data_IF_704152811831
#
_entry.id   IF_704152811831
#
_cell.length_a   1.000
_cell.length_b   1.000
_cell.length_c   1.000
_cell.angle_alpha   90.00
_cell.angle_beta   90.00
_cell.angle_gamma   90.00
#
_symmetry.space_group_name_H-M   'P 1'
#
loop_
_entity.id
_entity.type
_entity.pdbx_description
1 polymer ?
#
# COMPACT_ATOMS: atom_id res chain seq x y z
N UNK A 1 26.03 -10.45 7.29
CA UNK A 1 26.22 -10.22 5.84
C UNK A 1 24.87 -9.96 5.30
N UNK A 2 24.56 -9.36 6.13
CA UNK A 2 22.58 -8.90 5.93
C UNK A 2 22.25 -7.35 6.31
N UNK A 3 21.60 -7.11 4.67
CA UNK A 3 21.06 -5.28 5.76
C UNK A 3 20.56 -4.75 6.67
N UNK A 4 21.12 -3.88 6.73
CA UNK A 4 20.45 -2.80 7.63
C UNK A 4 19.05 -2.90 7.53
N UNK A 5 17.99 -3.06 8.70
CA UNK A 5 16.85 -2.97 9.11
C UNK A 5 16.08 -1.51 7.81
N UNK A 6 15.14 -1.42 7.17
CA UNK A 6 14.30 -0.56 6.62
C UNK A 6 13.56 -0.23 7.93
N UNK A 7 13.71 -0.22 9.38
CA UNK A 7 12.58 0.55 10.71
C UNK A 7 13.87 0.59 11.38
N UNK A 8 14.30 1.66 11.86
CA UNK A 8 14.96 2.46 12.72
C UNK A 8 16.08 3.62 12.85
N UNK A 9 16.72 3.82 13.82
CA UNK A 9 17.74 4.76 13.86
C UNK A 9 18.97 4.46 14.11
N UNK A 10 19.45 2.88 13.94
CA UNK A 10 20.42 2.07 13.96
C UNK A 10 20.41 1.72 13.01
N UNK A 11 21.76 2.08 12.45
CA UNK A 11 22.69 1.97 10.90
C UNK A 11 21.99 2.78 9.75
N UNK A 12 22.79 2.81 9.24
CA UNK A 12 22.76 3.36 8.12
C UNK A 12 21.62 2.91 6.80
N UNK A 13 21.65 3.54 5.48
CA UNK A 13 20.74 3.12 4.83
C UNK A 13 20.73 1.84 4.40
N UNK A 14 19.50 1.07 4.62
CA UNK A 14 19.54 -0.50 4.12
C UNK A 14 19.91 -0.62 2.41
N UNK A 15 21.25 -1.18 2.60
CA UNK A 15 22.27 -1.60 0.93
C UNK A 15 21.39 -2.28 0.21
N UNK A 16 20.02 -1.66 -0.24
CA UNK A 16 19.26 -2.84 -0.96
C UNK A 16 18.81 -2.10 -2.21
N UNK A 17 18.36 -2.79 -3.18
CA UNK A 17 18.13 -1.82 -4.23
C UNK A 17 16.20 -1.85 -4.45
N UNK A 18 15.62 -1.54 -5.76
CA UNK A 18 14.36 -1.76 -6.17
C UNK A 18 14.56 -1.81 -7.38
N UNK A 19 13.55 -2.59 -7.75
CA UNK A 19 13.53 -3.46 -9.24
C UNK A 19 12.02 -3.45 -9.76
N UNK A 20 11.34 -2.59 -10.93
CA UNK A 20 10.36 -2.35 -11.52
C UNK A 20 10.14 -3.24 -11.99
N UNK A 21 8.90 -3.91 -12.65
CA UNK A 21 8.62 -4.62 -13.63
C UNK A 21 7.04 -3.90 -14.14
N UNK A 22 6.75 -3.66 -15.61
CA UNK A 22 5.55 -3.47 -15.67
C UNK A 22 5.05 -4.03 -17.06
N UNK A 23 4.11 -4.14 -16.95
CA UNK A 23 3.25 -5.20 -18.40
C UNK A 23 2.09 -3.86 -18.82
N UNK A 24 2.08 -3.97 -20.30
CA UNK A 24 0.98 -3.65 -20.86
C UNK A 24 -0.20 -4.81 -21.14
N UNK A 25 -1.27 -4.77 -20.46
CA UNK A 25 -2.19 -5.88 -20.42
C UNK A 25 -2.97 -5.86 -21.95
N UNK A 26 -2.99 -4.73 -22.63
CA UNK A 26 -3.26 -4.44 -24.27
C UNK A 26 -2.02 -5.38 -24.97
N UNK A 27 -1.52 -5.49 -24.61
CA UNK A 27 -0.11 -5.80 -25.91
C UNK A 27 -0.45 -7.35 -25.50
N UNK A 28 -0.93 -8.35 -24.48
CA UNK A 28 -0.80 -9.64 -23.98
C UNK A 28 -2.07 -10.42 -24.24
N UNK A 29 -2.98 -9.33 -23.94
CA UNK A 29 -4.31 -9.71 -23.48
C UNK A 29 -5.94 -9.14 -24.27
N UNK A 30 -5.18 -8.00 -25.62
CA UNK A 30 -6.14 -7.20 -26.00
C UNK A 30 -7.40 -6.63 -24.71
N UNK A 31 -8.31 -6.55 -25.02
CA UNK A 31 -9.34 -5.91 -24.06
C UNK A 31 -9.96 -6.88 -23.29
N UNK A 32 -9.87 -8.46 -23.00
CA UNK A 32 -10.39 -9.33 -22.25
C UNK A 32 -9.55 -9.11 -20.54
N UNK A 33 -8.52 -8.25 -20.69
CA UNK A 33 -7.70 -8.35 -19.28
C UNK A 33 -8.10 -8.42 -17.91
N UNK A 34 -9.27 -6.73 -18.77
CA UNK A 34 -10.01 -6.29 -16.95
C UNK A 34 -11.00 -7.28 -16.39
N UNK A 35 -12.03 -7.80 -17.72
CA UNK A 35 -13.10 -8.74 -17.24
C UNK A 35 -12.84 -9.77 -16.78
N UNK A 36 -11.08 -10.93 -17.22
CA UNK A 36 -10.70 -11.97 -16.94
C UNK A 36 -10.36 -11.80 -15.35
N UNK A 37 -9.59 -10.34 -14.59
CA UNK A 37 -9.17 -10.25 -13.57
C UNK A 37 -10.22 -9.97 -12.48
N UNK A 38 -11.70 -9.30 -13.10
CA UNK A 38 -12.53 -9.36 -12.51
C UNK A 38 -13.62 -10.65 -12.55
N UNK A 39 -13.35 -11.46 -12.91
CA UNK A 39 -14.09 -13.02 -12.62
C UNK A 39 -13.43 -13.36 -12.00
N UNK A 40 -12.27 -13.23 -11.71
CA UNK A 40 -11.07 -13.73 -11.03
C UNK A 40 -11.28 -13.77 -9.19
N UNK A 41 -10.96 -12.31 -9.03
CA UNK A 41 -11.96 -11.28 -7.81
C UNK A 41 -12.65 -11.87 -7.26
N UNK A 42 -13.99 -11.93 -8.74
CA UNK A 42 -15.28 -12.26 -8.08
C UNK A 42 -15.07 -14.05 -7.35
N UNK A 43 -14.80 -14.67 -7.52
CA UNK A 43 -14.58 -16.06 -7.74
C UNK A 43 -13.45 -15.94 -6.48
N UNK A 44 -12.75 -15.36 -5.74
CA UNK A 44 -12.34 -15.49 -4.81
C UNK A 44 -12.98 -14.89 -3.95
N UNK A 45 -13.91 -13.92 -3.85
CA UNK A 45 -14.62 -13.02 -2.88
C UNK A 45 -15.35 -13.95 -2.51
N UNK A 46 -15.94 -14.68 -3.37
CA UNK A 46 -16.92 -15.83 -2.68
C UNK A 46 -16.65 -17.27 -2.03
N UNK A 47 -15.53 -16.82 -1.54
CA UNK A 47 -14.86 -18.22 -0.80
C UNK A 47 -15.02 -17.25 0.78
N UNK A 48 -15.72 -18.24 1.66
CA UNK A 48 -15.74 -17.71 2.74
C UNK A 48 -14.80 -17.60 3.75
N UNK A 49 -14.11 -16.06 4.16
CA UNK A 49 -13.44 -15.96 4.70
C UNK A 49 -11.93 -15.24 3.95
N UNK A 50 -12.39 -15.00 2.45
CA UNK A 50 -11.13 -14.22 1.88
C UNK A 50 -11.06 -12.81 2.42
N UNK A 51 -9.64 -12.72 1.58
CA UNK A 51 -9.48 -11.31 1.70
C UNK A 51 -8.76 -10.61 0.54
N UNK A 52 -9.17 -9.87 -0.14
CA UNK A 52 -8.38 -9.36 -1.63
C UNK A 52 -7.46 -8.44 -1.17
N UNK A 53 -6.09 -8.67 -1.91
CA UNK A 53 -5.21 -8.06 -1.71
C UNK A 53 -5.62 -6.49 -1.84
N UNK A 54 -5.53 -5.58 -0.85
CA UNK A 54 -5.42 -4.31 -1.11
C UNK A 54 -6.74 -3.74 -0.78
N UNK A 55 -7.67 -4.23 0.17
CA UNK A 55 -9.08 -4.35 0.41
C UNK A 55 -8.55 -3.45 1.31
N UNK A 56 -8.45 -3.38 2.39
CA UNK A 56 -7.63 -2.62 3.68
C UNK A 56 -7.43 -1.60 3.64
N UNK A 57 -6.69 -0.92 2.51
CA UNK A 57 -6.12 -0.13 1.55
C UNK A 57 -7.02 0.77 1.33
N UNK A 58 -7.87 0.27 0.07
CA UNK A 58 -8.98 0.64 -0.34
C UNK A 58 -10.36 1.53 0.85
N UNK A 59 -10.32 0.66 2.30
CA UNK A 59 -11.25 1.00 2.97
C UNK A 59 -10.67 1.74 3.61
N UNK A 60 -9.48 1.59 4.57
CA UNK A 60 -8.66 2.97 4.78
C UNK A 60 -8.91 4.01 4.26
N UNK A 61 -8.74 4.08 2.83
CA UNK A 61 -8.28 5.50 1.98
C UNK A 61 -10.24 6.10 1.69
N UNK A 62 -11.08 5.40 2.09
CA UNK A 62 -12.53 5.74 2.08
C UNK A 62 -12.59 6.44 3.23
N UNK A 63 -12.04 5.63 4.57
CA UNK A 63 -12.37 6.16 5.85
C UNK A 63 -11.27 7.72 5.70
N UNK A 64 -10.59 8.02 5.56
CA UNK A 64 -9.58 8.53 5.42
C UNK A 64 -9.93 10.20 5.05
N UNK A 65 -10.69 9.78 3.67
CA UNK A 65 -11.19 10.94 2.69
C UNK A 65 -12.28 11.64 3.66
N UNK A 66 -13.19 10.34 4.23
CA UNK A 66 -14.54 11.20 4.88
C UNK A 66 -13.98 12.08 6.11
N UNK A 67 -13.07 11.28 7.10
CA UNK A 67 -13.05 11.59 8.44
C UNK A 67 -11.30 11.75 8.55
N UNK A 68 -10.76 12.62 7.60
CA UNK A 68 -9.69 12.71 7.64
C UNK A 68 -8.19 11.45 8.57
N UNK A 69 -7.32 12.20 8.62
CA UNK A 69 -5.90 10.78 9.26
C UNK A 69 -6.41 11.25 10.81
N UNK A 70 -6.33 9.83 11.12
CA UNK A 70 -6.29 9.71 13.29
C UNK A 70 -5.00 9.91 13.14
N UNK A 71 -5.02 11.72 13.76
CA UNK A 71 -2.90 11.45 14.28
C UNK A 71 -2.97 11.49 16.03
N UNK A 72 -2.17 10.74 16.42
CA UNK A 72 -1.81 10.66 17.89
C UNK A 72 -1.68 12.66 18.71
N UNK A 73 -2.16 12.75 19.47
CA UNK A 73 -1.69 14.51 19.79
C UNK A 73 -0.66 14.44 20.12
N UNK A 74 0.32 13.70 20.81
CA UNK A 74 1.89 13.95 21.17
C UNK A 74 2.53 13.78 19.49
N UNK A 75 2.24 13.35 18.78
CA UNK A 75 2.93 13.15 17.28
C UNK A 75 3.09 14.47 16.77
N UNK A 76 1.35 14.96 16.36
CA UNK A 76 0.85 16.69 15.84
C UNK A 76 1.47 17.13 16.55
N UNK A 77 1.80 17.69 18.36
CA UNK A 77 2.61 18.46 18.43
C UNK A 77 3.91 18.46 18.31
N UNK A 78 4.58 17.50 18.20
CA UNK A 78 6.34 17.61 17.89
C UNK A 78 6.39 17.39 16.41
N UNK A 79 5.35 17.56 15.49
CA UNK A 79 5.91 17.83 14.24
C UNK A 79 5.06 19.76 13.91
N UNK A 80 4.49 20.22 14.89
CA UNK A 80 3.91 21.44 15.14
C UNK A 80 5.44 22.57 15.41
N UNK A 81 5.63 21.92 16.58
CA UNK A 81 7.76 22.50 17.46
C UNK A 81 8.42 22.48 16.17
N UNK A 82 8.41 21.38 15.24
CA UNK A 82 9.25 21.51 14.20
C UNK A 82 9.63 22.56 13.12
N UNK A 83 8.13 22.56 13.10
CA UNK A 83 7.47 23.73 11.93
C UNK A 83 7.42 25.22 12.05
N UNK A 84 7.79 25.60 13.68
CA UNK A 84 7.68 27.02 14.57
C UNK A 84 9.61 27.10 14.64
N UNK A 85 10.48 26.41 14.44
CA UNK A 85 11.79 26.05 14.29
C UNK A 85 12.05 27.10 13.51
#
# INVERSE_FOLDING_TARGET
KDASPFAGTAGGPPGTGQCFIAFDPQAFSGDVFAERVAALVAAIADQEGAHLPGDKGKQARQRTERDGVQVQRDLLDKINAWVAS
#
